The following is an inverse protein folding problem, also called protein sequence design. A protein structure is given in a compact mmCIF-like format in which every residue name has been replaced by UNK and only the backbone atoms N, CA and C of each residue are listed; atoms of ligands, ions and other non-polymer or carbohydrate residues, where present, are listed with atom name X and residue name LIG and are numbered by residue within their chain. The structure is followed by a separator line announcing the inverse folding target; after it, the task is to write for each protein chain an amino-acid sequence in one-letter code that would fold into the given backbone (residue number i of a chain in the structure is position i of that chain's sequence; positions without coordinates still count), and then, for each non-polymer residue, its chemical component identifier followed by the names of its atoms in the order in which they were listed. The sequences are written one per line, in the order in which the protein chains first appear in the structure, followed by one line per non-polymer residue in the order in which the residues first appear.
data_IF_107009708307
#
_entry.id   IF_107009708307
#
_cell.length_a   1.000
_cell.length_b   1.000
_cell.length_c   1.000
_cell.angle_alpha   90.00
_cell.angle_beta   90.00
_cell.angle_gamma   90.00
#
_symmetry.space_group_name_H-M   'P 1'
#
loop_
_entity.id
_entity.type
_entity.pdbx_description
1 polymer ?
#
# COMPACT_ATOMS: atom_id res chain seq x y z
N UNK A 1 12.31 7.62 25.61
CA UNK A 1 12.15 8.45 24.83
C UNK A 1 11.95 8.47 23.75
N UNK A 2 10.83 8.26 22.91
CA UNK A 2 10.05 8.13 21.49
C UNK A 2 11.15 9.21 21.30
N UNK A 3 11.81 8.70 19.77
CA UNK A 3 12.75 10.63 18.92
C UNK A 3 11.68 10.93 17.72
N UNK A 4 11.79 12.02 17.83
CA UNK A 4 10.86 12.58 16.60
C UNK A 4 11.23 12.33 15.18
N UNK A 5 11.81 11.36 15.12
CA UNK A 5 11.79 10.40 14.39
C UNK A 5 10.91 9.09 13.90
N UNK A 6 10.98 8.65 15.04
CA UNK A 6 10.25 7.63 15.28
C UNK A 6 8.55 8.26 15.21
N UNK A 7 7.99 9.57 15.80
CA UNK A 7 6.77 9.88 15.66
C UNK A 7 6.54 10.12 14.13
N UNK A 8 7.22 11.27 13.42
CA UNK A 8 7.71 11.35 12.04
C UNK A 8 6.97 9.74 11.07
N UNK A 9 7.50 8.89 11.45
CA UNK A 9 7.60 7.57 11.14
C UNK A 9 6.53 6.82 11.09
N UNK A 10 5.80 7.02 12.58
CA UNK A 10 4.18 6.41 12.80
C UNK A 10 3.35 7.13 12.01
N UNK A 11 3.04 8.43 12.11
CA UNK A 11 2.33 9.43 11.29
C UNK A 11 2.47 9.40 9.68
N UNK A 12 3.65 8.49 8.96
CA UNK A 12 3.79 8.89 7.31
C UNK A 12 2.87 7.15 7.32
N UNK A 13 3.21 6.41 8.01
CA UNK A 13 2.55 4.87 8.31
C UNK A 13 0.62 5.13 7.95
N UNK A 14 0.34 5.60 9.23
CA UNK A 14 -1.21 5.92 9.20
C UNK A 14 -1.17 6.75 8.16
N UNK A 15 -1.01 7.44 8.05
CA UNK A 15 -1.19 7.96 6.20
C UNK A 15 -1.09 7.39 4.97
N UNK A 16 -0.10 6.83 4.84
CA UNK A 16 -0.12 5.38 3.72
C UNK A 16 -0.95 4.47 3.77
N UNK A 17 -0.98 3.85 5.24
CA UNK A 17 -2.46 2.73 5.34
C UNK A 17 -3.59 3.22 5.07
N UNK A 18 -4.25 4.55 5.57
CA UNK A 18 -5.38 5.46 5.68
C UNK A 18 -5.90 5.00 3.91
N UNK A 19 -4.65 6.38 2.90
CA UNK A 19 -4.89 6.20 1.58
C UNK A 19 -4.86 5.07 0.41
N UNK A 20 -4.27 4.09 1.00
CA UNK A 20 -4.58 2.27 0.82
C UNK A 20 -5.66 2.68 0.73
N UNK A 21 -6.33 2.14 1.95
CA UNK A 21 -7.98 1.75 2.47
C UNK A 21 -8.75 2.77 1.75
N UNK A 22 -8.46 3.76 1.83
CA UNK A 22 -10.10 4.99 1.46
C UNK A 22 -9.84 4.73 -0.30
N UNK A 23 -8.43 4.72 -1.11
CA UNK A 23 -8.41 4.66 -2.22
C UNK A 23 -9.03 2.94 -2.82
N UNK A 24 -9.06 2.14 -2.28
CA UNK A 24 -9.40 0.57 -2.94
C UNK A 24 -10.56 -0.16 -1.98
N UNK A 25 -10.50 0.44 -0.67
CA UNK A 25 -11.86 -0.17 -0.28
C UNK A 25 -13.01 0.47 -1.13
N UNK A 26 -13.92 -1.01 -2.20
CA UNK A 26 -15.08 -0.28 -3.03
C UNK A 26 -16.20 -0.55 -2.23
N UNK A 27 -16.16 -1.08 -1.64
CA UNK A 27 -17.71 -2.00 -0.72
C UNK A 27 -17.52 -1.43 0.37
N UNK A 28 -16.54 -0.83 1.08
CA UNK A 28 -16.83 0.62 2.12
C UNK A 28 -16.83 -0.61 3.25
N UNK A 29 -16.01 -1.61 3.69
CA UNK A 29 -16.12 -2.71 4.53
C UNK A 29 -15.21 -2.57 5.43
N UNK A 30 -13.91 -1.72 4.82
CA UNK A 30 -12.82 -1.42 5.91
C UNK A 30 -11.93 -2.02 5.72
N UNK A 31 -11.78 -3.40 4.85
CA UNK A 31 -10.76 -4.27 4.63
C UNK A 31 -10.82 -3.17 2.57
N UNK A 32 -9.22 -3.63 2.19
CA UNK A 32 -9.05 -3.82 1.01
C UNK A 32 -8.59 -5.14 0.56
N UNK A 33 -9.64 -6.30 -0.34
CA UNK A 33 -9.56 -7.12 -0.74
C UNK A 33 -8.11 -7.20 -1.89
N UNK A 34 -7.61 -8.23 -2.40
CA UNK A 34 -6.95 -8.06 -3.45
C UNK A 34 -7.82 -7.95 -4.90
N UNK A 35 -8.81 -8.31 -4.60
CA UNK A 35 -9.66 -7.78 -6.11
C UNK A 35 -9.63 -6.55 -5.88
N UNK A 36 -9.99 -5.67 -5.31
CA UNK A 36 -10.24 -4.23 -5.31
C UNK A 36 -9.17 -4.15 -5.63
N UNK A 37 -7.88 -4.00 -4.94
CA UNK A 37 -6.14 -3.52 -5.17
C UNK A 37 -5.97 -3.58 -6.29
N UNK A 38 -6.07 -5.18 -6.55
CA UNK A 38 -5.41 -5.16 -8.19
C UNK A 38 -6.54 -4.47 -9.28
N UNK A 39 -7.95 -4.31 -9.51
CA UNK A 39 -8.73 -3.95 -10.25
C UNK A 39 -8.53 -1.99 -10.09
N UNK A 40 -8.08 -1.88 -9.34
CA UNK A 40 -7.56 -0.36 -9.19
C UNK A 40 -6.35 0.14 -9.92
N UNK A 41 -5.57 -1.08 -9.71
CA UNK A 41 -3.76 -0.96 -10.17
C UNK A 41 -4.34 -1.20 -11.59
N UNK A 42 -4.52 -2.24 -12.19
CA UNK A 42 -5.23 -2.50 -13.66
C UNK A 42 -6.28 -1.47 -14.61
N UNK A 43 -7.05 -0.21 -13.46
CA UNK A 43 -7.75 0.58 -13.99
C UNK A 43 -7.24 1.98 -14.46
N UNK A 44 -6.19 2.44 -13.40
CA UNK A 44 -5.82 3.32 -12.77
C UNK A 44 -4.99 4.10 -14.22
N UNK A 45 -4.37 5.27 -13.44
CA UNK A 45 -3.75 5.79 -14.96
C UNK A 45 -2.48 5.54 -15.75
N UNK A 46 -1.98 4.77 -15.14
CA UNK A 46 -0.93 3.66 -15.42
C UNK A 46 -1.05 2.02 -15.04
N UNK A 47 -2.10 1.78 -15.84
CA UNK A 47 -2.38 -0.04 -15.90
C UNK A 47 -1.56 -0.70 -15.33
N UNK A 48 -1.38 -1.32 -14.59
CA UNK A 48 -0.61 -2.53 -14.59
C UNK A 48 -1.24 -3.77 -14.85
N UNK A 49 -0.14 -4.80 -16.02
CA UNK A 49 -0.76 -6.14 -16.16
C UNK A 49 -1.32 -6.82 -14.63
N UNK A 50 -2.10 -7.96 -14.85
CA UNK A 50 -2.82 -8.87 -13.87
C UNK A 50 -1.72 -9.14 -12.69
N UNK A 51 -0.37 -10.03 -13.59
CA UNK A 51 0.81 -10.40 -12.69
C UNK A 51 1.52 -9.66 -12.24
N UNK A 52 1.31 -7.98 -12.31
CA UNK A 52 2.22 -7.06 -12.06
C UNK A 52 1.28 -6.95 -10.48
N UNK A 53 0.12 -6.29 -10.89
CA UNK A 53 -0.60 -5.89 -9.60
C UNK A 53 -0.74 -6.99 -8.16
N UNK A 54 -0.86 -8.56 -8.86
CA UNK A 54 -1.06 -9.68 -7.64
C UNK A 54 0.52 -9.30 -7.23
N UNK A 55 1.91 -9.33 -7.74
CA UNK A 55 3.10 -9.57 -7.36
C UNK A 55 3.14 -8.15 -5.89
N UNK A 56 2.38 -6.69 -6.55
CA UNK A 56 2.36 -5.78 -5.95
C UNK A 56 1.55 -6.42 -4.73
N UNK A 57 0.40 -6.93 -4.96
CA UNK A 57 -0.67 -6.86 -3.67
C UNK A 57 0.19 -8.07 -3.03
N UNK A 58 0.72 -8.92 -3.13
CA UNK A 58 1.37 -10.03 -2.26
C UNK A 58 2.46 -9.58 -1.30
N UNK A 59 3.26 -8.52 -1.69
CA UNK A 59 4.43 -7.67 -1.11
C UNK A 59 3.68 -6.45 -0.40
N UNK A 60 2.57 -6.23 -0.36
CA UNK A 60 1.88 -5.01 0.54
C UNK A 60 1.27 -5.78 1.18
N UNK A 61 0.57 -7.05 1.13
CA UNK A 61 -0.24 -7.74 2.25
C UNK A 61 0.49 -9.00 2.76
N UNK A 62 1.45 -9.23 2.40
CA UNK A 62 1.95 -10.84 2.86
C UNK A 62 1.62 -11.90 2.27
N UNK A 63 0.78 -11.67 1.35
CA UNK A 63 0.19 -12.92 1.17
C UNK A 63 -1.67 -13.12 1.81
N UNK A 64 -2.07 -12.08 2.65
CA UNK A 64 -3.06 -12.02 2.69
C UNK A 64 -4.07 -12.30 1.61
N UNK A 65 -5.44 -12.80 1.68
CA UNK A 65 -6.82 -12.19 1.11
C UNK A 65 -7.47 -10.86 1.01
N UNK A 66 -7.19 -10.42 2.16
CA UNK A 66 -7.34 -9.07 2.38
C UNK A 66 -7.12 -8.41 3.96
N UNK A 67 -6.69 -7.02 3.68
CA UNK A 67 -5.48 -6.38 4.87
C UNK A 67 -6.53 -5.34 4.93
N UNK A 68 -6.50 -4.74 6.43
CA UNK A 68 -7.52 -3.54 7.62
C UNK A 68 -6.56 -2.26 7.00
N UNK A 69 -6.76 -1.33 7.50
CA UNK A 69 -5.88 -0.18 7.79
C UNK A 69 -4.81 -0.66 9.30
N UNK A 70 -5.07 -1.12 10.01
CA UNK A 70 -4.43 -1.80 11.40
C UNK A 70 -3.62 -2.78 10.82
N UNK A 71 -4.01 -3.74 10.19
CA UNK A 71 -2.98 -4.88 9.60
C UNK A 71 -1.71 -3.99 8.67
N UNK A 72 -1.95 -2.96 8.17
CA UNK A 72 -1.07 -2.06 7.06
C UNK A 72 -0.36 -1.04 8.50
N UNK A 73 -1.40 -0.29 9.36
CA UNK A 73 0.03 -0.04 10.47
C UNK A 73 0.84 -1.28 11.37
N UNK A 74 0.00 -2.08 11.47
CA UNK A 74 1.20 -3.54 12.07
C UNK A 74 1.79 -3.97 11.27
N UNK A 75 2.16 -3.84 10.14
CA UNK A 75 2.84 -4.89 9.06
C UNK A 75 3.93 -4.05 8.77
N UNK A 76 5.23 -4.49 9.40
CA UNK A 76 7.17 -3.83 9.54
C UNK A 76 7.05 -3.78 7.92
N UNK A 77 6.30 -5.02 6.84
CA UNK A 77 7.26 -5.09 5.70
C UNK A 77 6.45 -4.05 4.98
N UNK A 78 5.21 -3.34 5.07
CA UNK A 78 4.72 -2.46 4.48
C UNK A 78 5.25 -1.39 4.90
N UNK A 79 6.03 -1.28 6.04
CA UNK A 79 6.59 0.29 6.21
C UNK A 79 7.65 0.97 4.89
N UNK A 80 8.10 0.07 4.21
CA UNK A 80 9.18 0.68 2.83
C UNK A 80 8.73 -0.22 2.03
N UNK A 81 7.58 -0.54 1.18
CA UNK A 81 7.70 -1.02 -0.41
C UNK A 81 6.72 0.21 -1.19
N UNK A 82 5.78 0.51 -0.80
CA UNK A 82 5.29 1.24 -1.42
C UNK A 82 5.59 2.89 -1.53
N UNK A 83 7.06 3.11 -0.60
CA UNK A 83 7.51 4.63 -0.49
C UNK A 83 8.74 4.42 -1.35
N UNK A 84 9.47 3.45 -1.79
CA UNK A 84 10.93 3.65 -2.27
C UNK A 84 10.90 2.53 -3.46
N UNK A 85 9.95 1.65 -4.08
CA UNK A 85 10.09 0.98 -5.16
C UNK A 85 10.06 1.52 -6.35
N UNK A 86 8.86 1.95 -6.84
CA UNK A 86 8.31 2.63 -7.73
C UNK A 86 8.89 4.13 -8.36
N UNK A 87 9.57 4.91 -7.32
CA UNK A 87 10.25 5.81 -7.99
C UNK A 87 11.36 5.91 -8.46
N UNK A 88 10.99 5.53 -10.17
CA UNK A 88 11.86 5.60 -11.29
C UNK A 88 13.21 6.46 -11.10
N UNK A 89 13.84 6.44 -10.62
CA UNK A 89 14.73 7.46 -9.84
C UNK A 89 16.06 8.07 -11.51
N UNK A 90 15.78 7.20 -12.73
CA UNK A 90 16.36 7.44 -13.92
C UNK A 90 15.88 8.42 -14.95
N UNK A 91 14.86 8.91 -14.64
CA UNK A 91 13.93 9.75 -15.07
C UNK A 91 14.31 11.48 -14.85
N UNK A 92 14.85 11.26 -13.76
CA UNK A 92 15.27 12.95 -13.18
C UNK A 92 16.86 13.08 -12.86
N UNK A 93 17.13 13.21 -14.70
CA UNK A 93 18.70 13.56 -14.85
C UNK A 93 18.55 15.12 -16.30
#
# INVERSE_FOLDING_TARGET
MNSTLDQMSFEAQSHFSHNIIGGNDANRDGYVTREEYSKNLMSGPSPRTFAEALHIWNTLSGGADRVSEEDLNSNSAGKIIASVGVIDRSKYR
#
